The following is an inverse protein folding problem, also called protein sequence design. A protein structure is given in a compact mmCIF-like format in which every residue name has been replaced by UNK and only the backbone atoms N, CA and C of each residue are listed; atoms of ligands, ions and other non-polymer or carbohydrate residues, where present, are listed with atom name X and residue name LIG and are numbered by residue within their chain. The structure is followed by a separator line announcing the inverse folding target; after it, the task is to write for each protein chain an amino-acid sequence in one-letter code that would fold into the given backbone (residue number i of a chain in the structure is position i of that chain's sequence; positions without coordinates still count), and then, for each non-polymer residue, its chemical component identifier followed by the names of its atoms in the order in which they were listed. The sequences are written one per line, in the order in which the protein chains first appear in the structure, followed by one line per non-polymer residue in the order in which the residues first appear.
data_IF_762228334749
#
_entry.id   IF_762228334749
#
_cell.length_a   1.000
_cell.length_b   1.000
_cell.length_c   1.000
_cell.angle_alpha   90.00
_cell.angle_beta   90.00
_cell.angle_gamma   90.00
#
_symmetry.space_group_name_H-M   'P 1'
#
loop_
_entity.id
_entity.type
_entity.pdbx_description
1 polymer ?
#
# COMPACT_ATOMS: atom_id res chain seq x y z
N UNK A 1 -28.20 -4.31 -19.34
CA UNK A 1 -29.21 -3.44 -19.49
C UNK A 1 -30.33 -4.58 -18.24
N UNK A 2 -30.84 -3.71 -17.31
CA UNK A 2 -31.40 -3.95 -15.70
C UNK A 2 -32.77 -4.36 -16.29
N UNK A 3 -33.68 -3.56 -16.67
CA UNK A 3 -34.45 -4.09 -17.19
C UNK A 3 -35.08 -3.61 -18.72
N UNK A 4 -35.79 -3.62 -19.53
CA UNK A 4 -36.45 -3.33 -20.72
C UNK A 4 -36.07 -1.51 -20.47
N UNK A 5 -35.40 -1.43 -21.37
CA UNK A 5 -34.99 0.57 -21.57
C UNK A 5 -34.38 1.03 -20.31
N UNK A 6 -33.48 0.14 -20.11
CA UNK A 6 -32.92 0.88 -18.41
C UNK A 6 -31.69 0.19 -18.47
N UNK A 7 -30.41 0.80 -19.03
CA UNK A 7 -29.28 0.27 -18.73
C UNK A 7 -28.51 1.07 -18.01
N UNK A 8 -27.75 0.59 -16.75
CA UNK A 8 -27.19 1.16 -15.76
C UNK A 8 -25.81 0.46 -15.48
N UNK A 9 -24.67 0.78 -14.60
CA UNK A 9 -23.47 0.21 -14.62
C UNK A 9 -22.48 1.22 -14.17
N UNK A 10 -21.04 0.82 -14.15
CA UNK A 10 -20.17 1.32 -13.90
C UNK A 10 -18.98 1.39 -15.16
N UNK A 11 -18.37 2.33 -15.57
CA UNK A 11 -17.18 2.43 -16.23
C UNK A 11 -15.77 2.86 -15.47
N UNK A 12 -15.26 2.35 -15.76
CA UNK A 12 -13.14 2.44 -15.12
C UNK A 12 -12.93 3.50 -15.74
N UNK A 13 -12.61 4.72 -15.04
CA UNK A 13 -11.66 5.65 -15.66
C UNK A 13 -10.30 5.98 -15.26
N UNK A 14 -9.11 6.12 -15.39
CA UNK A 14 -8.06 5.91 -15.44
C UNK A 14 -7.93 7.86 -13.84
N UNK A 15 -7.03 8.12 -13.44
CA UNK A 15 -7.17 9.69 -12.88
C UNK A 15 -5.79 9.97 -14.02
N UNK A 16 -6.07 11.64 -13.94
CA UNK A 16 -5.82 12.28 -15.13
C UNK A 16 -4.14 12.29 -14.69
N UNK A 17 -3.77 12.75 -13.04
CA UNK A 17 -2.39 13.09 -12.95
C UNK A 17 -2.22 12.22 -11.58
N UNK A 18 -1.23 11.69 -11.80
CA UNK A 18 -0.40 10.84 -10.13
C UNK A 18 1.23 11.06 -9.93
N UNK A 19 1.17 11.75 -8.50
CA UNK A 19 2.48 11.91 -8.22
C UNK A 19 2.21 10.75 -7.49
N UNK A 20 4.28 9.38 -7.73
CA UNK A 20 5.28 9.19 -6.95
C UNK A 20 6.07 9.64 -6.19
N UNK A 21 5.97 9.59 -4.73
CA UNK A 21 7.01 9.65 -3.52
C UNK A 21 7.83 8.70 -4.00
N UNK A 22 9.13 8.98 -4.49
CA UNK A 22 10.34 7.92 -4.04
C UNK A 22 11.22 8.16 -3.12
N UNK A 23 11.42 7.38 -2.09
CA UNK A 23 12.51 7.59 -0.64
C UNK A 23 13.69 7.69 -1.66
N UNK A 24 14.44 8.46 -0.56
CA UNK A 24 16.20 8.50 -1.09
C UNK A 24 16.62 8.97 0.37
N UNK A 25 18.03 9.01 0.25
CA UNK A 25 18.99 9.30 1.46
C UNK A 25 19.57 8.28 2.17
N UNK A 26 19.07 7.16 2.85
CA UNK A 26 19.14 5.99 3.62
C UNK A 26 19.84 5.21 2.89
N UNK A 27 19.28 4.72 1.34
CA UNK A 27 19.57 4.06 0.21
C UNK A 27 18.73 4.78 -0.78
N UNK A 28 18.69 4.12 -1.87
CA UNK A 28 18.35 4.44 -2.91
C UNK A 28 17.36 2.93 -3.77
N UNK A 29 16.17 3.30 -4.05
CA UNK A 29 14.60 2.68 -4.08
C UNK A 29 14.18 2.42 -5.81
N UNK A 30 15.07 1.89 -6.18
CA UNK A 30 14.38 1.86 -8.36
C UNK A 30 12.90 0.56 -7.94
N UNK A 31 13.18 -0.20 -7.11
CA UNK A 31 12.14 -1.00 -6.81
C UNK A 31 10.72 -0.17 -6.65
N UNK A 32 11.16 0.63 -5.44
CA UNK A 32 9.92 2.01 -5.31
C UNK A 32 9.26 2.54 -6.30
N UNK A 33 10.68 3.06 -7.51
CA UNK A 33 9.61 3.50 -8.65
C UNK A 33 8.66 2.65 -9.27
N UNK A 34 9.33 1.45 -9.42
CA UNK A 34 8.90 0.18 -9.92
C UNK A 34 6.75 -0.21 -9.70
N UNK A 35 6.92 -0.07 -7.97
CA UNK A 35 5.94 -0.40 -7.71
C UNK A 35 5.20 0.83 -7.55
N UNK A 36 5.48 1.88 -7.55
CA UNK A 36 4.29 2.90 -7.85
C UNK A 36 3.98 3.89 -9.16
N UNK A 37 5.11 3.64 -10.14
CA UNK A 37 4.99 4.26 -11.56
C UNK A 37 4.34 2.72 -12.33
N UNK A 38 4.50 1.56 -12.44
CA UNK A 38 4.04 0.62 -13.54
C UNK A 38 2.59 0.58 -13.10
N UNK A 39 1.90 0.43 -11.50
CA UNK A 39 0.34 0.10 -11.24
C UNK A 39 -0.54 1.72 -12.14
N UNK A 40 -0.02 2.95 -11.70
CA UNK A 40 -0.53 3.81 -12.56
C UNK A 40 -0.35 3.88 -14.03
N UNK A 41 0.86 3.54 -14.54
CA UNK A 41 0.60 3.35 -16.26
C UNK A 41 -0.02 1.87 -17.12
N UNK A 42 -0.01 0.85 -16.06
CA UNK A 42 -1.05 0.03 -16.36
C UNK A 42 -2.60 0.42 -16.25
N UNK A 43 -3.00 1.50 -15.24
CA UNK A 43 -4.15 1.90 -14.84
C UNK A 43 -4.49 2.54 -16.08
N UNK A 44 -3.70 3.11 -16.88
CA UNK A 44 -3.60 3.88 -17.70
C UNK A 44 -3.96 5.44 -17.59
N UNK A 45 -2.95 5.94 -16.62
CA UNK A 45 -3.15 7.53 -16.17
C UNK A 45 -1.95 7.77 -17.27
N UNK A 46 -2.34 9.16 -17.75
CA UNK A 46 -2.00 9.84 -18.78
C UNK A 46 -0.13 10.69 -18.29
N UNK A 47 -0.55 11.23 -16.97
CA UNK A 47 0.35 11.99 -16.23
C UNK A 47 1.21 11.45 -15.12
N UNK A 48 2.46 10.47 -14.93
CA UNK A 48 2.30 10.01 -13.78
C UNK A 48 4.10 10.64 -13.91
N UNK A 49 4.16 11.63 -12.56
CA UNK A 49 5.69 12.25 -11.44
C UNK A 49 5.83 11.26 -10.91
N UNK A 50 7.31 11.65 -10.82
CA UNK A 50 8.06 11.16 -9.43
C UNK A 50 9.08 12.03 -8.98
N UNK A 51 8.57 12.08 -7.61
CA UNK A 51 9.60 13.21 -6.73
C UNK A 51 10.54 12.47 -5.69
N UNK A 52 11.79 12.64 -6.18
CA UNK A 52 12.75 11.71 -5.43
C UNK A 52 13.51 12.91 -4.42
N UNK A 53 14.71 13.11 -3.49
CA UNK A 53 15.32 13.87 -3.26
C UNK A 53 16.21 13.65 -3.92
N UNK A 54 17.23 14.63 -4.06
CA UNK A 54 18.89 14.27 -4.65
C UNK A 54 19.70 14.06 -3.48
N UNK A 55 20.79 13.38 -4.14
CA UNK A 55 22.02 13.03 -3.47
C UNK A 55 23.01 14.02 -2.79
N UNK A 56 23.78 13.84 -2.26
CA UNK A 56 24.29 14.85 -1.77
C UNK A 56 25.24 15.40 -2.29
N UNK A 57 25.46 15.44 -3.39
CA UNK A 57 26.40 15.98 -4.78
C UNK A 57 25.55 16.43 -5.89
N UNK A 58 23.71 16.61 -5.50
CA UNK A 58 22.84 17.22 -6.01
C UNK A 58 22.36 16.61 -6.93
N UNK A 59 22.75 14.89 -7.31
CA UNK A 59 22.37 13.84 -8.43
C UNK A 59 21.71 13.44 -8.03
N UNK A 60 20.51 12.67 -9.34
CA UNK A 60 19.65 11.73 -8.95
C UNK A 60 20.25 10.47 -9.23
N UNK A 61 20.25 9.29 -8.54
CA UNK A 61 21.28 8.20 -8.72
C UNK A 61 20.68 7.77 -10.18
N UNK A 62 21.71 6.86 -10.88
CA UNK A 62 21.37 6.40 -11.91
C UNK A 62 20.27 5.20 -11.98
N UNK A 63 20.59 4.33 -11.32
CA UNK A 63 19.50 3.64 -10.98
C UNK A 63 17.75 3.62 -11.12
N UNK A 64 17.80 4.72 -9.97
CA UNK A 64 16.18 5.65 -10.13
C UNK A 64 15.86 6.06 -11.45
N UNK A 65 16.86 6.76 -12.08
CA UNK A 65 16.32 7.43 -13.18
C UNK A 65 16.21 6.30 -14.47
N UNK A 66 17.00 4.97 -14.43
CA UNK A 66 16.48 4.01 -15.44
C UNK A 66 15.25 3.47 -14.72
N UNK A 67 15.05 3.02 -13.38
CA UNK A 67 13.51 2.84 -13.58
C UNK A 67 12.33 3.40 -13.27
N UNK A 68 12.26 5.18 -13.43
CA UNK A 68 11.87 5.96 -14.26
C UNK A 68 11.38 5.95 -15.52
N UNK A 69 12.54 5.86 -16.34
CA UNK A 69 12.18 5.43 -17.54
C UNK A 69 11.79 4.46 -18.56
N UNK A 70 11.92 3.22 -17.90
CA UNK A 70 11.61 2.08 -17.99
C UNK A 70 10.28 1.55 -17.53
N UNK A 71 10.04 2.67 -16.70
CA UNK A 71 8.71 1.82 -15.79
C UNK A 71 7.37 2.99 -16.85
N UNK A 72 8.17 4.24 -17.09
CA UNK A 72 7.68 5.13 -18.17
C UNK A 72 7.10 6.51 -17.61
N UNK A 73 7.66 6.83 -16.55
CA UNK A 73 7.49 8.09 -15.55
C UNK A 73 7.36 9.09 -16.47
N UNK A 74 6.61 10.35 -16.17
CA UNK A 74 6.76 11.57 -17.32
C UNK A 74 7.26 12.13 -16.96
N UNK A 75 7.32 12.74 -15.81
CA UNK A 75 8.72 13.79 -15.14
C UNK A 75 9.49 13.59 -13.76
N UNK A 76 9.95 14.04 -13.48
CA UNK A 76 11.11 13.45 -12.29
C UNK A 76 11.49 14.64 -11.95
N UNK A 77 11.24 14.86 -10.63
CA UNK A 77 11.38 16.19 -9.99
C UNK A 77 12.45 15.98 -8.40
N UNK A 78 13.24 16.95 -8.22
CA UNK A 78 14.81 16.74 -7.56
C UNK A 78 13.82 17.24 -6.15
N UNK A 79 12.98 16.59 -5.54
CA UNK A 79 12.33 17.32 -4.46
C UNK A 79 12.09 15.85 -3.49
N UNK A 80 12.21 15.87 -2.22
CA UNK A 80 12.38 14.47 -1.30
C UNK A 80 11.54 15.14 -0.03
N UNK A 81 10.65 14.64 1.06
CA UNK A 81 10.01 14.89 2.63
C UNK A 81 8.92 15.43 1.90
N UNK A 82 8.40 16.08 3.20
CA UNK A 82 6.88 16.69 3.50
C UNK A 82 6.71 17.74 2.47
N UNK A 83 7.58 18.82 2.02
CA UNK A 83 7.78 19.65 0.68
C UNK A 83 7.58 18.96 -0.21
N UNK A 84 8.18 17.76 -0.77
CA UNK A 84 7.43 17.10 -2.21
C UNK A 84 5.92 16.87 -2.32
N UNK A 85 5.64 16.13 -0.66
CA UNK A 85 4.04 16.10 -0.86
C UNK A 85 3.04 17.29 -1.12
N UNK A 86 3.50 18.68 -0.12
CA UNK A 86 3.09 19.72 -0.02
C UNK A 86 3.48 20.48 -2.25
N UNK A 87 4.28 20.21 -2.21
CA UNK A 87 4.59 20.77 -4.21
C UNK A 87 3.50 20.17 -4.91
N UNK A 88 3.52 18.23 -4.81
CA UNK A 88 2.49 17.63 -5.45
C UNK A 88 0.87 17.83 -5.31
N UNK A 89 0.51 18.41 -3.97
CA UNK A 89 -0.61 18.96 -3.57
C UNK A 89 -0.87 20.11 -4.36
N UNK A 90 -0.34 21.18 -4.26
CA UNK A 90 -0.75 22.40 -4.25
C UNK A 90 -0.48 23.02 -5.69
N UNK A 91 0.65 22.43 -6.33
CA UNK A 91 1.57 23.00 -7.43
C UNK A 91 2.46 23.76 -6.86
N UNK A 92 3.60 24.12 -8.00
CA UNK A 92 4.92 25.09 -7.72
C UNK A 92 4.88 25.90 -9.35
N UNK A 93 5.64 26.33 -9.26
CA UNK A 93 6.11 27.17 -10.55
C UNK A 93 6.53 25.82 -11.38
N UNK A 94 7.31 24.72 -10.90
CA UNK A 94 8.12 23.76 -11.43
C UNK A 94 7.65 22.59 -11.54
N UNK A 95 6.69 22.43 -10.28
CA UNK A 95 5.98 20.94 -9.87
C UNK A 95 4.36 20.75 -9.93
N UNK A 96 4.75 19.86 -10.82
CA UNK A 96 3.23 20.02 -11.18
C UNK A 96 1.96 19.22 -10.11
N UNK A 97 0.78 20.02 -9.90
CA UNK A 97 -0.51 19.69 -9.42
C UNK A 97 -1.11 18.25 -9.87
N UNK A 98 -1.20 17.16 -8.80
CA UNK A 98 -1.56 16.02 -9.10
C UNK A 98 -2.52 15.75 -8.28
N UNK A 99 -3.47 14.86 -8.69
CA UNK A 99 -4.86 14.83 -8.28
C UNK A 99 -4.84 13.44 -7.36
N UNK A 100 -3.93 12.70 -6.94
CA UNK A 100 -3.56 11.43 -6.40
C UNK A 100 -1.92 11.27 -5.97
N UNK A 101 -1.60 11.52 -4.60
CA UNK A 101 0.16 10.83 -4.61
C UNK A 101 -0.32 9.39 -3.93
N UNK A 102 1.12 8.66 -4.14
CA UNK A 102 1.29 7.44 -3.94
C UNK A 102 2.74 7.14 -3.32
N UNK A 103 3.11 5.80 -2.64
CA UNK A 103 4.13 5.37 -2.11
C UNK A 103 4.64 6.17 -1.00
N UNK A 104 5.68 4.95 -0.33
CA UNK A 104 6.12 4.41 0.51
C UNK A 104 7.30 5.92 1.48
N UNK A 105 6.87 6.41 2.62
CA UNK A 105 8.16 7.11 3.32
C UNK A 105 8.74 7.02 4.60
N UNK A 106 8.98 8.15 4.80
CA UNK A 106 9.64 8.45 6.04
C UNK A 106 8.45 8.85 7.48
N UNK A 107 8.10 9.10 8.45
CA UNK A 107 7.44 9.10 9.54
C UNK A 107 6.92 10.81 9.31
N UNK A 108 7.77 11.72 8.53
CA UNK A 108 7.45 12.75 7.99
C UNK A 108 6.68 13.31 6.18
N UNK A 109 7.04 12.46 6.13
CA UNK A 109 6.20 11.92 4.76
C UNK A 109 4.68 11.50 5.21
N UNK A 110 4.37 10.16 5.88
CA UNK A 110 3.47 10.21 6.71
C UNK A 110 2.72 10.99 7.09
N UNK A 111 2.93 11.87 8.14
CA UNK A 111 2.27 13.07 8.38
C UNK A 111 1.99 14.33 7.89
N UNK A 112 2.75 14.46 6.64
CA UNK A 112 2.07 15.06 5.38
C UNK A 112 0.94 14.53 4.29
N UNK A 113 0.95 13.34 4.56
CA UNK A 113 -0.05 11.96 4.02
C UNK A 113 -1.26 12.22 4.52
N UNK A 114 -0.96 12.82 6.25
CA UNK A 114 -2.00 12.76 7.06
C UNK A 114 -2.98 14.52 7.29
N UNK A 115 -1.61 15.34 6.53
CA UNK A 115 -2.35 16.74 6.78
C UNK A 115 -2.80 17.30 5.71
N UNK A 116 -2.22 16.64 4.56
CA UNK A 116 -3.08 17.13 3.02
C UNK A 116 -3.87 16.17 2.81
N UNK A 117 -4.92 14.70 3.71
CA UNK A 117 -5.70 14.28 2.99
C UNK A 117 -6.77 14.88 2.53
N UNK A 118 -7.52 14.94 1.93
CA UNK A 118 -8.77 15.48 1.78
C UNK A 118 -8.56 16.80 0.60
N UNK A 119 -7.08 16.89 0.78
CA UNK A 119 -6.66 18.39 -0.52
C UNK A 119 -6.35 17.73 -1.20
N UNK A 120 -5.49 16.17 -1.50
CA UNK A 120 -5.31 15.53 -2.88
C UNK A 120 -5.77 14.06 -2.34
N UNK A 121 -6.29 13.21 -3.34
CA UNK A 121 -6.06 11.59 -3.03
C UNK A 121 -4.66 11.32 -2.19
N UNK A 122 -4.79 10.39 -0.98
CA UNK A 122 -4.10 9.59 -0.58
C UNK A 122 -3.95 8.27 -1.00
N UNK A 123 -2.93 7.57 -1.93
CA UNK A 123 -2.38 6.64 -1.51
C UNK A 123 -2.93 5.77 -0.25
N UNK A 124 -2.09 4.66 -0.48
CA UNK A 124 -1.88 3.23 0.75
C UNK A 124 -0.74 4.09 1.51
N UNK A 125 -1.06 4.65 3.48
CA UNK A 125 -0.45 4.96 3.92
C UNK A 125 1.03 4.27 4.49
N UNK A 126 1.80 4.38 3.67
CA UNK A 126 3.21 3.92 4.05
C UNK A 126 3.89 4.65 4.43
N UNK A 127 4.45 4.35 6.12
CA UNK A 127 5.25 4.88 7.33
C UNK A 127 6.42 3.67 7.70
N UNK A 128 7.47 4.55 8.61
CA UNK A 128 8.33 3.02 8.63
C UNK A 128 7.74 1.84 8.91
N UNK A 129 8.69 1.24 7.99
CA UNK A 129 8.24 -0.09 7.86
C UNK A 129 8.02 -1.38 9.07
N UNK A 130 7.30 -2.12 9.13
CA UNK A 130 7.35 -3.47 9.97
C UNK A 130 7.02 -4.85 9.36
N UNK A 131 8.00 -6.51 10.11
CA UNK A 131 8.22 -7.39 9.33
C UNK A 131 7.77 -8.44 10.70
N UNK A 132 6.74 -9.06 10.48
CA UNK A 132 6.45 -9.92 11.37
C UNK A 132 6.15 -11.23 10.80
N UNK A 133 6.94 -12.54 11.50
CA UNK A 133 7.26 -13.78 11.28
C UNK A 133 6.23 -14.45 12.33
N UNK A 134 5.07 -15.18 11.56
CA UNK A 134 5.04 -16.57 12.43
C UNK A 134 5.29 -17.73 12.00
N UNK A 135 5.91 -18.60 12.89
CA UNK A 135 6.47 -19.72 12.90
C UNK A 135 6.20 -20.71 13.54
N UNK A 136 6.31 -22.13 13.32
CA UNK A 136 5.80 -23.58 13.58
C UNK A 136 7.28 -24.03 14.04
N UNK A 137 6.99 -25.71 14.91
CA UNK A 137 8.12 -26.40 14.88
C UNK A 137 9.06 -26.61 13.08
N UNK A 138 8.45 -26.42 12.22
CA UNK A 138 9.23 -27.03 10.92
C UNK A 138 9.91 -25.48 10.41
N UNK A 139 10.04 -24.56 11.05
CA UNK A 139 10.71 -23.36 11.16
C UNK A 139 12.04 -23.58 11.43
N UNK A 140 13.08 -23.27 10.10
CA UNK A 140 14.48 -23.23 10.34
C UNK A 140 14.87 -21.69 11.23
N UNK A 141 15.23 -21.89 12.27
CA UNK A 141 15.76 -20.46 13.38
C UNK A 141 16.74 -20.00 12.46
N UNK A 142 17.49 -20.60 11.67
CA UNK A 142 18.76 -19.75 10.53
C UNK A 142 17.71 -18.99 9.58
N UNK A 143 16.83 -19.29 8.87
CA UNK A 143 15.51 -18.44 8.23
C UNK A 143 15.07 -17.49 8.99
N UNK A 144 14.38 -17.89 10.08
CA UNK A 144 13.71 -16.37 10.73
C UNK A 144 14.33 -15.71 11.10
N UNK A 145 15.76 -16.31 12.09
CA UNK A 145 17.11 -14.96 12.38
C UNK A 145 17.25 -14.23 10.95
N UNK A 146 17.95 -14.54 9.81
CA UNK A 146 18.36 -14.06 8.80
C UNK A 146 16.74 -12.65 8.19
N UNK A 147 15.59 -13.34 8.48
CA UNK A 147 14.27 -12.54 7.78
C UNK A 147 14.12 -11.21 9.20
N UNK A 148 14.13 -11.58 10.26
CA UNK A 148 14.18 -10.29 11.16
C UNK A 148 15.10 -9.51 11.11
N UNK A 149 16.09 -9.42 10.35
CA UNK A 149 16.65 -8.51 10.05
C UNK A 149 16.70 -7.70 8.83
N UNK A 150 15.50 -8.64 8.02
CA UNK A 150 15.54 -7.34 6.57
C UNK A 150 14.75 -6.52 6.97
N UNK A 151 13.37 -6.12 8.00
CA UNK A 151 12.73 -4.53 8.36
C UNK A 151 13.46 -4.22 9.00
N UNK A 152 14.38 -4.54 10.05
CA UNK A 152 15.24 -3.93 11.02
C UNK A 152 16.56 -2.83 10.34
N UNK A 153 17.02 -3.14 8.92
CA UNK A 153 17.75 -2.28 8.10
C UNK A 153 17.58 -1.39 7.37
N UNK A 154 15.77 -1.18 7.76
CA UNK A 154 15.40 -0.26 6.01
C UNK A 154 15.35 1.27 7.45
N UNK A 155 15.46 0.89 8.89
CA UNK A 155 15.40 2.71 9.49
C UNK A 155 16.05 2.25 11.16
N UNK A 156 15.69 3.61 11.95
CA UNK A 156 15.84 3.19 13.13
C UNK A 156 14.22 3.35 14.02
N UNK A 157 13.21 3.57 12.93
CA UNK A 157 11.87 3.47 13.33
C UNK A 157 11.57 2.52 12.59
N UNK A 158 11.84 1.41 11.97
CA UNK A 158 11.44 -0.18 11.55
C UNK A 158 11.32 -1.14 12.58
N UNK A 159 10.31 -1.86 12.26
CA UNK A 159 10.53 -3.25 13.38
C UNK A 159 10.67 -4.50 12.72
N UNK A 160 10.89 -5.45 13.62
CA UNK A 160 11.12 -6.71 13.15
C UNK A 160 10.37 -8.40 14.54
N UNK A 161 9.51 -8.62 13.97
CA UNK A 161 9.13 -9.42 15.23
C UNK A 161 8.85 -11.02 15.06
N UNK A 162 9.22 -11.42 15.60
CA UNK A 162 9.02 -13.11 15.80
C UNK A 162 8.06 -13.63 16.34
N UNK A 163 7.10 -14.21 16.03
CA UNK A 163 5.56 -14.83 17.19
C UNK A 163 5.38 -16.68 16.69
N UNK A 164 5.95 -17.29 17.78
CA UNK A 164 5.91 -18.50 17.50
C UNK A 164 5.39 -19.11 18.95
N UNK A 165 4.91 -20.21 18.74
CA UNK A 165 4.76 -21.23 20.06
C UNK A 165 5.74 -22.02 20.80
N UNK A 166 6.69 -21.97 19.42
CA UNK A 166 7.81 -23.06 19.70
C UNK A 166 8.75 -22.47 20.14
N UNK A 167 8.74 -22.55 22.12
CA UNK A 167 9.47 -22.19 23.26
C UNK A 167 11.12 -22.20 22.07
N UNK A 168 11.75 -23.32 22.05
CA UNK A 168 13.21 -23.71 21.85
C UNK A 168 13.65 -22.99 20.81
N UNK A 169 12.87 -22.56 19.21
CA UNK A 169 13.09 -21.73 18.48
C UNK A 169 12.94 -20.46 18.52
N UNK A 170 12.27 -19.77 19.51
CA UNK A 170 12.25 -18.56 19.77
C UNK A 170 13.72 -17.89 20.48
N UNK A 171 14.71 -18.93 21.20
CA UNK A 171 15.77 -18.90 21.82
C UNK A 171 16.83 -19.35 20.78
N UNK A 172 16.57 -20.24 19.82
CA UNK A 172 17.96 -20.85 18.63
C UNK A 172 17.79 -19.61 17.66
N UNK A 173 16.51 -18.69 17.12
CA UNK A 173 16.71 -17.33 16.48
C UNK A 173 17.27 -16.56 17.80
N UNK A 174 17.13 -16.27 18.70
CA UNK A 174 17.43 -15.09 19.14
C UNK A 174 19.48 -15.48 19.61
N UNK A 175 20.02 -16.31 19.70
CA UNK A 175 21.33 -17.15 19.58
C UNK A 175 21.44 -16.94 17.96
N UNK A 176 21.22 -16.74 17.05
CA UNK A 176 21.60 -16.78 15.81
C UNK A 176 21.91 -15.68 15.18
N UNK A 177 20.51 -14.80 15.37
CA UNK A 177 20.48 -13.29 14.81
C UNK A 177 22.20 -12.47 14.89
N UNK A 178 23.06 -12.91 15.55
CA UNK A 178 23.90 -11.93 15.53
C UNK A 178 24.98 -11.59 14.85
N UNK A 179 24.92 -13.51 14.58
CA UNK A 179 25.80 -13.72 13.15
C UNK A 179 25.60 -13.38 11.90
N UNK A 180 23.94 -12.64 11.41
CA UNK A 180 23.68 -12.63 10.64
C UNK A 180 24.02 -11.14 10.79
N UNK A 181 23.76 -10.25 11.97
CA UNK A 181 23.88 -9.05 11.91
C UNK A 181 25.75 -8.50 11.74
N UNK A 182 26.51 -9.52 11.86
CA UNK A 182 27.91 -9.38 11.74
C UNK A 182 28.52 -9.32 10.41
N UNK A 183 27.58 -10.26 9.09
CA UNK A 183 27.66 -10.27 7.87
C UNK A 183 27.20 -8.73 7.24
N UNK A 184 26.59 -7.76 8.33
CA UNK A 184 26.25 -6.68 7.44
C UNK A 184 27.44 -5.98 7.10
N UNK A 185 27.61 -4.63 6.98
CA UNK A 185 28.62 -3.23 6.51
C UNK A 185 27.64 -2.32 7.99
N UNK A 186 29.41 -1.99 8.27
CA UNK A 186 28.99 -1.11 9.80
C UNK A 186 27.77 -0.12 9.78
N UNK A 187 27.44 0.24 8.19
CA UNK A 187 26.24 0.86 8.16
C UNK A 187 24.68 0.69 8.64
N UNK A 188 24.34 -0.61 8.02
CA UNK A 188 23.55 -1.28 8.01
C UNK A 188 23.29 -1.72 9.11
N UNK A 189 24.38 -2.35 9.66
CA UNK A 189 24.25 -2.96 11.06
C UNK A 189 23.99 -2.23 11.96
N UNK A 190 24.33 -0.86 12.13
CA UNK A 190 23.64 0.29 12.86
C UNK A 190 22.55 0.18 13.30
N UNK A 191 21.52 0.53 12.07
CA UNK A 191 20.36 0.46 11.45
C UNK A 191 19.85 -0.79 12.31
N UNK A 192 19.91 -1.93 11.87
CA UNK A 192 19.44 -2.99 12.49
C UNK A 192 19.76 -3.32 14.02
N UNK A 193 20.90 -2.94 14.63
CA UNK A 193 21.00 -3.29 16.32
C UNK A 193 19.85 -1.91 16.91
N UNK A 194 19.99 -0.60 16.16
CA UNK A 194 19.16 0.47 17.13
C UNK A 194 17.75 -0.05 16.60
N UNK A 195 17.40 -0.54 15.35
CA UNK A 195 16.22 -0.96 15.45
C UNK A 195 15.32 -1.96 16.19
N UNK A 196 16.09 -3.09 16.10
CA UNK A 196 15.66 -4.08 17.02
C UNK A 196 15.83 -3.91 18.68
N UNK A 197 16.71 -3.22 18.74
CA UNK A 197 17.06 -2.29 20.55
C UNK A 197 15.47 -1.74 21.07
N UNK A 198 14.56 -1.05 19.82
CA UNK A 198 13.92 0.04 20.16
C UNK A 198 12.18 -0.88 19.94
N UNK A 199 12.28 -1.44 18.93
CA UNK A 199 10.99 -2.22 18.41
C UNK A 199 11.54 -3.16 17.74
N UNK A 200 12.29 -4.28 18.41
CA UNK A 200 12.27 -6.10 18.27
C UNK A 200 11.83 -6.34 19.11
N UNK A 201 11.17 -7.80 18.76
CA UNK A 201 10.53 -8.39 19.83
C UNK A 201 10.59 -10.29 19.39
N UNK A 202 10.45 -11.17 20.21
CA UNK A 202 10.02 -12.27 19.95
C UNK A 202 8.77 -12.86 21.17
N UNK A 203 8.08 -13.55 20.57
CA UNK A 203 6.76 -13.46 21.22
C UNK A 203 6.19 -14.88 21.61
N UNK A 204 6.41 -15.24 22.20
CA UNK A 204 6.02 -16.63 22.52
C UNK A 204 4.26 -17.02 23.32
N UNK A 205 3.95 -17.33 22.24
CA UNK A 205 2.70 -17.87 22.45
C UNK A 205 2.09 -19.18 23.00
N UNK A 206 0.98 -19.52 23.21
CA UNK A 206 0.66 -21.00 23.86
C UNK A 206 0.40 -21.52 22.96
N UNK A 207 -0.03 -21.63 21.89
CA UNK A 207 -0.74 -22.52 20.41
C UNK A 207 -0.36 -21.61 19.08
N UNK A 208 -0.08 -22.27 17.53
CA UNK A 208 -0.12 -21.44 16.45
C UNK A 208 -1.56 -21.16 15.88
N UNK A 209 -2.88 -21.29 16.76
CA UNK A 209 -3.72 -20.45 16.81
C UNK A 209 -3.79 -19.16 17.77
N UNK A 210 -3.52 -18.98 18.45
CA UNK A 210 -2.68 -17.79 19.46
C UNK A 210 -1.67 -16.63 18.69
N UNK A 211 -1.03 -17.35 18.13
CA UNK A 211 0.54 -16.85 17.32
C UNK A 211 -0.32 -15.94 16.20
N UNK A 212 -1.44 -16.49 14.99
CA UNK A 212 -2.39 -15.91 14.33
C UNK A 212 -3.40 -15.10 14.79
N UNK A 213 -3.59 -15.44 15.77
CA UNK A 213 -4.71 -14.13 16.93
C UNK A 213 -3.90 -13.06 16.86
N UNK A 214 -2.85 -13.60 17.41
CA UNK A 214 -1.50 -12.03 17.54
C UNK A 214 -1.62 -11.62 16.57
N UNK A 215 -0.75 -11.85 15.31
CA UNK A 215 -0.35 -11.47 13.86
C UNK A 215 -1.74 -10.53 13.74
N UNK A 216 -3.16 -11.09 13.62
CA UNK A 216 -4.58 -10.47 13.42
C UNK A 216 -4.36 -9.08 14.05
N UNK A 217 -4.44 -9.32 15.55
CA UNK A 217 -3.86 -8.07 16.55
C UNK A 217 -3.32 -7.45 15.89
N UNK A 218 -2.23 -7.35 15.56
CA UNK A 218 -0.98 -6.48 15.46
C UNK A 218 -1.48 -5.62 13.97
N UNK A 219 -1.82 -6.22 13.14
CA UNK A 219 -1.80 -6.07 11.62
C UNK A 219 -0.98 -5.35 10.52
N UNK A 220 0.10 -6.03 10.73
CA UNK A 220 1.25 -6.21 10.29
C UNK A 220 1.31 -5.43 8.85
N UNK A 221 2.18 -4.65 7.99
CA UNK A 221 2.70 -4.17 6.69
C UNK A 221 2.79 -5.73 6.51
N UNK A 222 4.28 -6.21 6.96
CA UNK A 222 4.51 -7.32 6.30
C UNK A 222 4.57 -8.58 6.88
N UNK A 223 3.41 -9.91 6.73
CA UNK A 223 3.78 -10.91 7.62
C UNK A 223 3.78 -12.18 6.35
N UNK A 224 5.11 -12.58 7.35
CA UNK A 224 5.84 -14.06 7.06
C UNK A 224 5.60 -15.29 7.58
N UNK A 225 4.81 -16.41 7.18
CA UNK A 225 3.95 -17.61 7.40
C UNK A 225 4.96 -18.78 7.10
N UNK A 226 5.83 -18.91 8.29
CA UNK A 226 6.71 -19.61 8.01
C UNK A 226 6.58 -21.41 9.17
N UNK A 227 5.09 -21.71 8.31
CA UNK A 227 4.78 -22.93 9.17
C UNK A 227 5.02 -23.98 8.27
N UNK A 228 4.32 -25.09 8.81
CA UNK A 228 4.02 -26.38 7.23
C UNK A 228 3.49 -26.45 6.50
N UNK A 229 2.22 -25.70 7.04
CA UNK A 229 0.92 -25.52 5.73
C UNK A 229 0.53 -24.05 5.75
N UNK A 230 1.41 -23.28 5.03
CA UNK A 230 1.16 -21.59 5.16
C UNK A 230 -0.16 -21.01 4.34
N UNK A 231 -0.30 -22.44 3.14
CA UNK A 231 -1.38 -22.33 2.64
C UNK A 231 -2.82 -21.96 3.22
N UNK A 232 -2.83 -22.89 4.49
CA UNK A 232 -4.36 -22.96 5.22
C UNK A 232 -3.82 -22.04 6.35
N UNK A 233 -2.61 -22.08 6.39
CA UNK A 233 -2.85 -20.79 7.96
C UNK A 233 -2.98 -19.67 7.51
N UNK A 234 -2.65 -19.09 6.40
CA UNK A 234 -3.06 -17.55 5.45
C UNK A 234 -4.29 -17.56 5.52
N UNK A 235 -5.51 -18.69 5.57
CA UNK A 235 -6.82 -18.66 5.16
C UNK A 235 -7.49 -18.04 6.79
N UNK A 236 -6.36 -17.86 7.82
CA UNK A 236 -6.91 -17.70 9.08
C UNK A 236 -6.53 -16.11 9.24
N UNK A 237 -5.63 -15.57 8.49
CA UNK A 237 -5.35 -14.34 8.25
C UNK A 237 -6.23 -12.89 7.94
N UNK A 238 -6.62 -12.09 8.60
CA UNK A 238 -7.31 -11.36 8.67
C UNK A 238 -6.85 -10.00 8.22
N UNK A 239 -5.66 -9.80 8.83
CA UNK A 239 -5.06 -8.47 8.48
C UNK A 239 -3.68 -8.38 8.27
N UNK A 240 -3.24 -8.32 7.25
CA UNK A 240 -1.68 -8.45 6.97
C UNK A 240 -1.90 -7.41 5.41
N UNK A 241 -0.43 -6.34 5.37
CA UNK A 241 -0.77 -5.42 4.19
C UNK A 241 -0.09 -6.59 2.94
N UNK A 242 0.65 -7.34 3.48
CA UNK A 242 1.62 -7.87 2.22
C UNK A 242 1.60 -9.50 3.17
N UNK A 243 1.77 -10.99 2.34
CA UNK A 243 1.84 -11.98 2.85
C UNK A 243 2.58 -12.58 2.38
N UNK A 244 3.68 -13.50 2.90
CA UNK A 244 4.79 -14.41 2.86
C UNK A 244 4.64 -15.99 2.95
N UNK A 245 4.78 -16.93 1.85
CA UNK A 245 3.89 -18.50 2.85
C UNK A 245 5.01 -19.33 2.23
N UNK A 246 5.90 -19.94 3.50
CA UNK A 246 6.27 -21.18 3.59
C UNK A 246 7.81 -20.49 3.61
N UNK A 247 9.08 -21.66 4.09
CA UNK A 247 10.77 -21.36 4.04
C UNK A 247 11.27 -21.21 3.34
N UNK A 248 10.53 -20.23 1.69
CA UNK A 248 11.37 -20.31 0.77
C UNK A 248 10.78 -19.10 0.41
N UNK A 249 10.03 -18.44 1.02
CA UNK A 249 9.88 -17.11 0.44
C UNK A 249 10.00 -16.04 1.50
N UNK A 250 11.23 -15.74 1.99
CA UNK A 250 11.59 -14.41 2.37
C UNK A 250 11.45 -13.20 2.27
N UNK A 251 10.78 -12.62 3.21
CA UNK A 251 9.81 -10.75 3.04
C UNK A 251 10.70 -10.04 1.80
N UNK A 252 12.05 -10.40 1.50
CA UNK A 252 12.75 -9.70 0.53
C UNK A 252 12.34 -10.09 -0.94
N UNK A 253 11.47 -11.23 -0.44
CA UNK A 253 11.04 -11.55 -2.21
C UNK A 253 10.08 -10.44 -3.00
N UNK A 254 8.80 -9.98 -2.15
CA UNK A 254 8.01 -9.07 -2.42
C UNK A 254 9.02 -7.92 -2.52
N UNK A 255 10.04 -7.56 -2.10
CA UNK A 255 10.42 -6.40 -2.40
C UNK A 255 11.04 -5.95 -3.45
N UNK A 256 11.20 -7.12 -4.70
CA UNK A 256 12.18 -7.21 -5.32
C UNK A 256 12.10 -7.60 -6.77
N UNK A 257 11.12 -8.94 -6.68
CA UNK A 257 10.52 -9.59 -7.92
C UNK A 257 9.56 -10.35 -7.97
N UNK A 258 9.15 -10.86 -6.89
CA UNK A 258 7.89 -11.79 -6.67
C UNK A 258 6.66 -11.55 -7.71
N UNK A 259 6.61 -10.02 -7.72
CA UNK A 259 5.02 -9.22 -8.30
C UNK A 259 4.16 -8.33 -8.06
N UNK A 260 3.78 -8.87 -6.52
CA UNK A 260 3.09 -8.07 -5.45
C UNK A 260 3.74 -6.90 -5.10
N UNK A 261 2.60 -5.31 -4.72
CA UNK A 261 3.26 -4.53 -4.50
C UNK A 261 3.85 -4.37 -3.06
N UNK A 262 4.99 -3.76 -3.25
CA UNK A 262 5.71 -3.56 -1.72
C UNK A 262 5.18 -1.76 -0.95
N UNK A 263 4.31 -1.35 -1.88
CA UNK A 263 3.62 -0.19 -1.46
C UNK A 263 2.39 -0.16 0.21
N UNK A 264 2.81 -0.61 1.31
CA UNK A 264 2.09 -1.76 2.02
C UNK A 264 1.63 -0.57 3.13
N UNK A 265 0.51 -1.05 3.86
CA UNK A 265 -0.20 0.13 5.16
C UNK A 265 0.55 -0.15 6.35
N UNK A 266 1.35 0.76 6.79
CA UNK A 266 1.85 0.51 8.54
C UNK A 266 1.42 0.95 9.50
N UNK A 267 1.54 0.82 10.64
CA UNK A 267 1.13 1.51 11.99
C UNK A 267 -0.29 0.71 11.85
N UNK A 268 -0.63 -0.40 11.57
CA UNK A 268 -1.85 -1.37 12.10
C UNK A 268 -3.05 -0.82 10.90
N UNK A 269 -2.71 -0.22 10.02
CA UNK A 269 -3.80 0.44 8.48
C UNK A 269 -4.03 -1.24 7.70
N UNK A 270 -3.48 -2.42 8.08
CA UNK A 270 -4.04 -3.38 7.54
C UNK A 270 -5.45 -3.62 7.71
N UNK A 271 -5.56 -3.42 8.97
CA UNK A 271 -6.86 -3.50 9.33
C UNK A 271 -8.15 -2.87 8.42
N UNK A 272 -8.07 -2.26 7.42
CA UNK A 272 -8.83 -1.04 6.81
C UNK A 272 -8.13 -1.16 5.54
N UNK A 273 -7.21 -1.52 4.52
CA UNK A 273 -6.42 -1.31 3.74
C UNK A 273 -5.43 -2.49 3.48
N UNK A 274 -5.01 -2.50 2.05
CA UNK A 274 -3.98 -3.68 1.47
C UNK A 274 -3.07 -3.01 0.49
N UNK A 275 -1.85 -3.54 0.18
CA UNK A 275 -1.35 -2.74 -0.68
C UNK A 275 -1.71 -1.81 -1.70
N UNK A 276 -0.64 -1.23 -2.15
CA UNK A 276 -0.86 -0.58 -3.80
C UNK A 276 -1.10 -1.50 -4.50
N UNK A 277 -2.28 -1.00 -5.53
CA UNK A 277 -2.90 -1.62 -6.36
C UNK A 277 -3.17 -1.15 -7.93
N UNK A 278 -3.62 -1.51 -9.02
CA UNK A 278 -3.71 -0.54 -10.34
C UNK A 278 -5.19 -0.13 -9.98
N UNK A 279 -6.04 -0.71 -9.16
CA UNK A 279 -7.50 -0.06 -8.91
C UNK A 279 -6.82 1.00 -7.90
N UNK A 280 -6.18 1.28 -7.71
CA UNK A 280 -5.82 2.65 -6.69
C UNK A 280 -5.83 4.17 -7.63
N UNK A 281 -5.54 3.49 -9.31
CA UNK A 281 -5.07 4.88 -9.95
C UNK A 281 -6.35 4.72 -10.80
N UNK A 282 -7.67 4.05 -10.88
CA UNK A 282 -8.52 4.96 -11.66
C UNK A 282 -9.98 4.62 -10.81
N UNK A 283 -11.47 5.06 -11.49
CA UNK A 283 -12.40 5.42 -10.56
C UNK A 283 -13.22 4.36 -11.20
N UNK A 284 -14.19 3.55 -10.53
CA UNK A 284 -15.49 3.36 -10.82
C UNK A 284 -16.59 4.55 -11.21
N UNK A 285 -17.06 5.22 -12.52
CA UNK A 285 -18.31 6.15 -12.69
C UNK A 285 -19.10 5.28 -13.16
N UNK A 286 -20.22 5.51 -11.85
CA UNK A 286 -21.50 4.81 -12.09
C UNK A 286 -22.64 5.70 -13.40
N UNK A 287 -23.03 4.84 -14.63
CA UNK A 287 -23.77 5.48 -15.21
C UNK A 287 -24.96 4.71 -15.25
N UNK A 288 -26.20 5.80 -15.98
CA UNK A 288 -27.45 5.00 -16.12
C UNK A 288 -28.18 5.72 -17.47
N UNK A 289 -28.70 5.12 -18.09
CA UNK A 289 -29.84 5.71 -19.11
C UNK A 289 -30.91 4.81 -19.30
N UNK A 290 -32.03 5.81 -19.69
CA UNK A 290 -33.49 5.19 -19.65
C UNK A 290 -33.68 6.12 -21.17
N UNK A 291 -34.61 4.99 -22.05
CA UNK A 291 -35.33 4.72 -22.85
C UNK A 291 -36.49 5.54 -22.23
N UNK A 292 -37.24 5.99 -23.27
CA UNK A 292 -38.42 6.60 -22.78
C UNK A 292 -39.74 5.60 -22.06
N UNK A 293 -40.03 4.76 -22.67
CA UNK A 293 -40.55 3.36 -22.03
C UNK A 293 -39.67 2.85 -20.79
N UNK A 294 -38.95 2.96 -20.76
CA UNK A 294 -37.72 2.11 -19.59
C UNK A 294 -38.72 3.24 -18.33
N UNK A 295 -38.21 4.85 -18.81
CA UNK A 295 -38.64 5.58 -17.31
C UNK A 295 -39.68 5.45 -17.35
N UNK A 296 -40.94 5.58 -18.23
CA UNK A 296 -42.32 4.99 -17.98
C UNK A 296 -42.51 3.81 -16.87
N UNK A 297 -42.08 2.98 -17.33
CA UNK A 297 -42.38 1.92 -16.16
C UNK A 297 -41.74 2.00 -14.69
N UNK A 298 -41.00 3.18 -14.51
CA UNK A 298 -40.83 3.31 -13.40
C UNK A 298 -40.92 4.62 -12.54
N UNK A 299 -41.36 5.17 -13.11
CA UNK A 299 -41.91 7.16 -13.63
C UNK A 299 -43.10 7.09 -11.88
N UNK A 300 -43.73 6.29 -11.81
CA UNK A 300 -44.25 6.48 -10.64
C UNK A 300 -44.11 6.44 -9.18
N UNK A 301 -43.42 5.15 -9.39
CA UNK A 301 -42.52 5.01 -8.30
C UNK A 301 -41.09 5.79 -7.96
N UNK A 302 -40.64 6.38 -8.40
CA UNK A 302 -39.75 7.18 -8.00
C UNK A 302 -40.12 8.85 -8.05
N UNK A 303 -41.34 9.09 -8.74
CA UNK A 303 -41.97 10.25 -8.52
C UNK A 303 -42.66 10.32 -7.36
N UNK A 304 -43.18 8.99 -6.68
CA UNK A 304 -43.93 8.61 -5.51
C UNK A 304 -42.97 9.18 -4.01
N UNK A 305 -41.36 8.60 -4.65
CA UNK A 305 -40.33 8.44 -3.33
C UNK A 305 -39.84 9.94 -3.22
N UNK A 306 -40.24 10.74 -4.29
CA UNK A 306 -39.51 12.31 -4.65
C UNK A 306 -40.98 13.19 -3.96
N UNK A 307 -41.94 12.90 -3.63
CA UNK A 307 -42.90 13.19 -3.06
C UNK A 307 -42.48 12.85 -1.77
N UNK A 308 -42.68 11.49 -1.33
CA UNK A 308 -43.03 11.16 0.40
C UNK A 308 -41.24 11.77 1.19
N UNK A 309 -40.15 12.14 0.18
CA UNK A 309 -38.68 12.51 0.57
C UNK A 309 -38.94 14.57 0.77
N UNK A 310 -40.09 15.07 0.20
CA UNK A 310 -40.51 16.34 0.18
C UNK A 310 -39.19 17.22 -1.23
N UNK A 311 -38.74 16.11 -1.92
CA UNK A 311 -38.35 16.90 -2.88
C UNK A 311 -39.37 17.26 -4.41
N UNK A 312 -39.67 17.93 -4.71
CA UNK A 312 -40.66 18.03 -5.54
C UNK A 312 -40.23 18.29 -7.08
N UNK A 313 -38.92 19.08 -7.05
CA UNK A 313 -38.10 19.14 -8.25
C UNK A 313 -37.80 18.16 -8.73
N UNK A 314 -37.43 17.22 -8.09
CA UNK A 314 -36.74 15.44 -8.71
C UNK A 314 -38.49 14.81 -9.24
N UNK A 315 -39.02 15.29 -8.53
CA UNK A 315 -40.48 14.22 -9.34
C UNK A 315 -40.87 15.02 -10.67
N UNK A 316 -40.65 16.39 -10.32
CA UNK A 316 -41.14 17.47 -11.59
C UNK A 316 -40.18 17.22 -12.48
N UNK A 317 -38.60 16.92 -12.84
CA UNK A 317 -38.26 16.53 -13.54
C UNK A 317 -38.86 15.09 -14.30
N UNK A 318 -39.06 14.25 -13.62
CA UNK A 318 -39.33 13.21 -14.09
C UNK A 318 -40.68 13.30 -14.63
N UNK A 319 -41.79 13.70 -14.17
CA UNK A 319 -42.59 14.27 -15.09
C UNK A 319 -43.44 15.00 -16.09
N UNK A 320 -42.29 15.59 -16.40
CA UNK A 320 -41.84 16.73 -17.63
C UNK A 320 -41.31 15.96 -18.73
N UNK A 321 -41.03 15.03 -18.72
CA UNK A 321 -40.61 13.97 -19.43
C UNK A 321 -41.56 13.83 -20.40
N UNK A 322 -42.98 13.85 -19.99
CA UNK A 322 -44.21 12.97 -20.44
C UNK A 322 -44.67 13.93 -20.69
N UNK A 323 -44.64 15.52 -20.70
CA UNK A 323 -45.81 16.57 -20.28
C UNK A 323 -45.97 16.76 -22.11
N UNK A 324 -45.29 16.47 -22.96
CA UNK A 324 -45.20 17.29 -24.09
C UNK A 324 -46.01 15.78 -25.24
N UNK A 325 -46.86 14.97 -24.87
CA UNK A 325 -47.13 13.71 -25.47
C UNK A 325 -48.70 13.80 -25.44
#
# INVERSE_FOLDING_TARGET
ELSPGLVAGQVIIPLEKVGCYVPGGRGWFPSAVMMSVLPAKVAGVPRVIVCTPAAPDGSVPPGTLVACDVCGADEVYMVGGSQAIAAMTYGTESVLKVDKIVGPGSKWVLAAFKLLNGQVEIGTHAGPGEGLIIADESADPEFAAADLCIQAEHGLDSAGVLVTHVKDLAYEVQQRIGRHIERLNDYRKNFVVESLRKYGAIIITGSLEESIAYANEYAVEHLEIMTREPILDMQKIKNAGGMYLGHYTPLSTGCFGSGPNHVLPTGRRAVVAGGLKTADFYKAVTFEYFSKEGLANLKDAMVKLAEYEGFPAHGNAILERFARD
#
